data_IF_224553388397
#
_entry.id   IF_224553388397
#
_cell.length_a   1.000
_cell.length_b   1.000
_cell.length_c   1.000
_cell.angle_alpha   90.00
_cell.angle_beta   90.00
_cell.angle_gamma   90.00
#
_symmetry.space_group_name_H-M   'P 1'
#
loop_
_entity.id
_entity.type
_entity.pdbx_description
1 polymer ?
#
# COMPACT_ATOMS: atom_id res chain seq x y z
N UNK A 1 -1.15 0.40 -15.81
CA UNK A 1 -0.58 -0.13 -16.35
C UNK A 1 1.12 0.07 -15.28
N UNK A 2 1.38 -1.12 -14.90
CA UNK A 2 2.60 -1.01 -14.27
C UNK A 2 3.90 -1.48 -15.30
N UNK A 3 4.96 -0.72 -15.66
CA UNK A 3 6.28 -1.03 -16.02
C UNK A 3 7.35 -1.31 -15.14
N UNK A 4 8.05 -2.72 -14.77
CA UNK A 4 8.88 -2.87 -14.43
C UNK A 4 9.90 -3.00 -15.33
N UNK A 5 11.15 -2.36 -15.52
CA UNK A 5 12.68 -2.65 -16.83
C UNK A 5 13.95 -2.79 -15.99
N UNK A 6 14.48 -3.87 -16.27
CA UNK A 6 15.62 -4.27 -15.52
C UNK A 6 15.74 -3.84 -14.30
N UNK A 7 15.17 -4.20 -13.15
CA UNK A 7 15.31 -3.75 -11.80
C UNK A 7 16.46 -4.48 -11.23
N UNK A 8 17.95 -3.70 -10.48
CA UNK A 8 18.48 -4.31 -9.80
C UNK A 8 18.92 -4.09 -8.62
N UNK A 9 18.86 -4.69 -6.90
CA UNK A 9 18.99 -4.63 -6.04
C UNK A 9 20.06 -4.87 -5.15
N UNK A 10 21.05 -4.56 -4.61
CA UNK A 10 22.45 -5.17 -4.07
C UNK A 10 22.11 -4.09 -2.99
N UNK A 11 22.07 -5.27 -1.67
CA UNK A 11 22.37 -4.64 -0.20
C UNK A 11 23.72 -5.14 0.05
N UNK A 12 24.14 -4.01 1.28
CA UNK A 12 25.82 -4.30 1.75
C UNK A 12 26.59 -4.47 0.74
N UNK A 13 26.50 -3.70 -0.63
CA UNK A 13 27.48 -3.61 -1.72
C UNK A 13 29.07 -3.35 -0.91
N UNK A 14 29.92 -4.10 -1.70
CA UNK A 14 31.14 -4.24 -0.58
C UNK A 14 31.73 -4.46 0.32
N UNK A 15 30.48 -5.04 1.19
CA UNK A 15 30.92 -5.44 2.18
C UNK A 15 30.92 -7.18 2.52
N UNK A 16 31.02 -8.14 2.97
CA UNK A 16 31.40 -9.29 3.24
C UNK A 16 30.00 -9.63 3.30
N UNK A 17 29.37 -8.80 4.04
CA UNK A 17 27.78 -9.39 3.88
C UNK A 17 26.88 -8.44 2.63
N UNK A 18 27.58 -8.62 1.22
CA UNK A 18 27.10 -8.27 0.39
C UNK A 18 26.07 -9.25 -0.03
N UNK A 19 24.95 -8.99 -0.55
CA UNK A 19 23.74 -9.67 -1.21
C UNK A 19 23.02 -9.04 -2.49
N UNK A 20 22.91 -9.85 -3.51
CA UNK A 20 22.64 -9.35 -5.03
C UNK A 20 20.95 -9.51 -4.62
N UNK A 21 19.94 -8.96 -4.22
CA UNK A 21 18.64 -9.49 -4.06
C UNK A 21 18.34 -9.42 -5.48
N UNK A 22 18.34 -8.59 -6.59
CA UNK A 22 17.31 -8.61 -7.68
C UNK A 22 18.45 -7.86 -9.22
N UNK A 23 18.33 -9.33 -9.96
CA UNK A 23 18.93 -9.10 -11.04
C UNK A 23 18.47 -8.68 -12.19
N UNK A 24 18.40 -7.52 -12.44
CA UNK A 24 17.96 -7.19 -14.08
C UNK A 24 16.31 -7.56 -14.12
N UNK A 25 15.54 -7.67 -13.25
CA UNK A 25 13.82 -8.15 -12.94
C UNK A 25 13.64 -7.13 -14.14
N UNK A 26 12.46 -7.37 -15.04
CA UNK A 26 11.66 -6.96 -15.74
C UNK A 26 10.29 -7.84 -15.29
N UNK A 27 8.94 -6.94 -15.47
CA UNK A 27 7.74 -7.38 -15.08
C UNK A 27 6.84 -5.98 -15.79
N UNK A 28 5.88 -6.47 -16.57
CA UNK A 28 4.96 -5.60 -17.44
C UNK A 28 3.31 -5.96 -16.67
N UNK A 29 2.09 -5.10 -15.95
CA UNK A 29 1.07 -5.70 -15.49
C UNK A 29 -0.04 -4.96 -16.25
N UNK A 30 -1.01 -5.02 -16.93
CA UNK A 30 -2.06 -4.08 -17.51
C UNK A 30 -3.17 -4.05 -16.70
N UNK A 31 -3.55 -2.97 -17.07
CA UNK A 31 -5.14 -2.74 -16.34
C UNK A 31 -6.20 -4.09 -15.98
N UNK A 32 -6.23 -4.42 -14.96
CA UNK A 32 -7.01 -5.51 -15.07
C UNK A 32 -6.08 -7.11 -15.08
N UNK A 33 -5.09 -6.98 -14.68
CA UNK A 33 -3.80 -8.16 -14.79
C UNK A 33 -4.15 -8.43 -13.33
N UNK A 34 -4.23 -9.73 -12.54
CA UNK A 34 -3.47 -10.34 -11.20
C UNK A 34 -2.41 -11.12 -11.41
N UNK A 35 -1.29 -10.52 -10.39
CA UNK A 35 -0.06 -11.18 -10.51
C UNK A 35 0.03 -11.93 -9.25
N UNK A 36 0.78 -13.44 -9.36
CA UNK A 36 0.99 -13.91 -8.31
C UNK A 36 2.40 -13.62 -8.06
N UNK A 37 3.55 -13.30 -7.37
CA UNK A 37 5.10 -13.25 -6.91
C UNK A 37 5.17 -15.07 -5.98
N UNK A 38 5.62 -16.15 -6.82
CA UNK A 38 6.06 -17.65 -6.34
C UNK A 38 7.46 -17.84 -6.06
N UNK A 39 7.81 -18.17 -4.78
CA UNK A 39 9.70 -18.15 -4.63
C UNK A 39 9.64 -18.55 -3.35
N UNK A 40 11.04 -19.02 -2.93
CA UNK A 40 11.54 -19.61 -1.76
C UNK A 40 11.55 -18.72 -0.66
N UNK A 41 12.51 -18.32 0.27
CA UNK A 41 12.56 -17.23 1.09
C UNK A 41 14.15 -17.12 0.51
N UNK A 42 14.13 -15.82 0.99
CA UNK A 42 14.95 -14.82 0.39
C UNK A 42 15.46 -14.74 -1.41
N UNK A 43 14.38 -15.34 -1.98
CA UNK A 43 13.96 -14.88 -4.07
C UNK A 43 14.29 -13.92 -4.09
N UNK A 44 14.41 -12.70 -3.30
CA UNK A 44 13.94 -11.03 -3.89
C UNK A 44 12.63 -11.13 -3.59
N UNK A 45 11.00 -11.57 -3.27
CA UNK A 45 9.78 -11.05 -3.39
C UNK A 45 9.77 -9.88 -2.87
N UNK A 46 9.50 -9.87 -1.86
CA UNK A 46 9.75 -9.08 -0.66
C UNK A 46 10.25 -7.54 -0.78
N UNK A 47 11.64 -7.57 -1.49
CA UNK A 47 12.33 -6.80 -1.97
C UNK A 47 11.80 -5.71 -3.01
N UNK A 48 11.35 -7.11 -4.35
CA UNK A 48 10.61 -6.10 -5.42
C UNK A 48 9.37 -5.47 -5.11
N UNK A 49 8.84 -5.92 -3.94
CA UNK A 49 7.63 -5.36 -3.81
C UNK A 49 7.97 -4.19 -3.06
N UNK A 50 8.99 -3.98 -2.24
CA UNK A 50 9.50 -2.71 -1.03
C UNK A 50 10.21 -2.07 -2.61
N UNK A 51 10.43 -2.37 -3.49
CA UNK A 51 11.16 -1.44 -4.46
C UNK A 51 10.15 -0.35 -5.29
N UNK A 52 8.90 -1.05 -5.52
CA UNK A 52 7.80 -1.02 -6.65
C UNK A 52 7.31 0.30 -5.27
N UNK A 53 6.83 -0.35 -4.27
CA UNK A 53 6.22 0.55 -3.10
C UNK A 53 7.13 2.05 -2.80
N UNK A 54 8.32 1.57 -2.81
CA UNK A 54 9.27 3.34 -2.86
C UNK A 54 9.86 3.08 -1.53
N UNK A 55 9.91 1.74 -0.51
CA UNK A 55 10.79 1.59 0.53
C UNK A 55 11.99 1.24 0.52
N UNK A 56 12.68 0.72 -0.89
CA UNK A 56 13.96 0.31 -0.83
C UNK A 56 13.96 1.22 -2.42
N UNK A 57 15.10 2.25 -2.50
CA UNK A 57 15.68 2.69 -3.77
C UNK A 57 16.16 1.49 -4.83
N UNK A 58 16.05 1.51 -5.88
CA UNK A 58 16.62 0.45 -6.67
C UNK A 58 17.92 1.30 -7.18
N UNK A 59 18.57 0.16 -7.43
CA UNK A 59 20.56 0.80 -8.06
C UNK A 59 19.95 0.87 -9.82
N UNK A 60 19.67 0.29 -10.24
CA UNK A 60 19.63 0.90 -11.69
C UNK A 60 18.09 0.26 -12.11
N UNK A 61 17.65 0.56 -13.46
CA UNK A 61 16.50 0.11 -14.36
C UNK A 61 15.58 0.99 -14.18
N UNK A 62 13.99 0.89 -13.81
CA UNK A 62 12.88 1.82 -14.35
C UNK A 62 11.78 1.24 -13.67
N UNK A 63 10.77 1.85 -12.72
CA UNK A 63 9.79 1.66 -12.19
C UNK A 63 8.70 2.66 -13.20
N UNK A 64 8.07 2.26 -14.29
CA UNK A 64 6.82 3.37 -14.70
C UNK A 64 5.39 2.79 -13.76
N UNK A 65 4.62 3.91 -13.44
CA UNK A 65 3.06 3.47 -13.49
C UNK A 65 2.59 4.81 -14.50
N UNK A 66 1.46 3.74 -15.35
CA UNK A 66 0.61 4.76 -16.55
C UNK A 66 1.97 6.01 -16.80
N UNK A 67 2.73 5.33 -17.18
CA UNK A 67 3.98 6.21 -18.42
C UNK A 67 4.46 6.96 -17.14
N UNK A 68 4.45 7.22 -16.26
CA UNK A 68 4.84 8.44 -14.95
C UNK A 68 6.07 7.58 -14.81
N UNK A 69 7.53 7.66 -14.54
CA UNK A 69 8.13 7.15 -13.96
C UNK A 69 8.66 7.33 -12.36
N UNK A 70 8.33 7.03 -12.23
CA UNK A 70 8.36 6.85 -9.50
C UNK A 70 9.95 6.19 -9.36
N UNK A 71 10.70 5.50 -10.33
CA UNK A 71 11.87 4.96 -9.37
C UNK A 71 12.75 5.58 -8.60
N UNK A 72 12.52 7.25 -8.44
CA UNK A 72 13.06 7.65 -7.59
C UNK A 72 12.33 8.84 -6.78
N UNK A 73 10.93 8.75 -6.87
CA UNK A 73 10.16 8.68 -6.14
C UNK A 73 10.08 8.00 -4.58
N UNK A 74 9.76 8.72 -3.66
CA UNK A 74 9.94 8.48 -2.04
C UNK A 74 8.17 7.67 -1.74
N UNK A 75 8.07 6.62 -0.93
CA UNK A 75 7.10 6.08 -0.67
C UNK A 75 5.23 6.74 -0.62
N UNK A 76 6.04 7.79 0.11
CA UNK A 76 4.38 8.81 0.26
C UNK A 76 4.70 9.62 -1.14
N UNK A 77 4.74 10.00 -2.12
CA UNK A 77 4.58 9.99 -3.52
C UNK A 77 4.31 9.47 -4.15
N UNK A 78 4.74 7.94 -3.79
CA UNK A 78 4.08 6.82 -4.63
C UNK A 78 2.33 6.14 -4.41
N UNK A 79 2.16 6.57 -2.95
CA UNK A 79 1.45 6.08 -1.99
C UNK A 79 -0.32 6.71 -2.88
N UNK A 80 0.02 7.68 -3.89
CA UNK A 80 -1.25 7.99 -4.87
C UNK A 80 -1.41 7.13 -5.75
N UNK A 81 -0.97 6.20 -5.83
CA UNK A 81 -0.95 5.32 -7.38
C UNK A 81 -0.85 3.78 -7.04
N UNK A 82 -0.32 3.87 -5.72
CA UNK A 82 -0.31 2.35 -4.93
C UNK A 82 -1.02 1.94 -3.76
N UNK A 83 -1.84 1.21 -3.73
CA UNK A 83 -2.22 0.85 -2.42
C UNK A 83 -1.81 -0.41 -2.08
N UNK A 84 -0.91 -0.35 -0.77
CA UNK A 84 -0.44 -1.57 -0.16
C UNK A 84 -1.15 -2.15 1.16
N UNK A 85 -1.20 -3.15 1.02
CA UNK A 85 -1.50 -4.24 1.97
C UNK A 85 -0.42 -4.92 2.84
N UNK A 86 -0.76 -4.94 4.18
CA UNK A 86 0.94 -5.77 5.07
C UNK A 86 0.31 -6.87 5.28
N UNK A 87 1.45 -8.05 5.04
CA UNK A 87 0.81 -9.22 5.78
C UNK A 87 0.01 -9.48 7.40
N UNK A 88 0.79 -8.28 7.75
CA UNK A 88 0.04 -8.20 9.68
C UNK A 88 -0.33 -6.67 9.29
N UNK A 89 -1.65 -7.24 9.63
CA UNK A 89 -3.01 -6.17 9.69
C UNK A 89 -2.85 -4.59 10.87
N UNK A 90 -1.79 -5.12 11.78
CA UNK A 90 -1.97 -3.69 12.36
C UNK A 90 -0.94 -2.52 11.81
N UNK A 91 -0.32 -3.53 10.61
CA UNK A 91 0.77 -1.82 9.98
C UNK A 91 0.05 -1.19 9.15
N UNK A 92 -0.87 -1.76 8.71
CA UNK A 92 -1.77 -0.70 7.94
C UNK A 92 -2.94 0.30 8.19
N UNK A 93 -2.99 0.14 9.44
CA UNK A 93 -4.13 0.85 10.31
C UNK A 93 -3.32 1.80 11.48
N UNK A 94 -3.91 2.73 11.96
CA UNK A 94 -3.54 3.86 12.71
C UNK A 94 -4.59 3.42 13.90
N UNK A 95 -4.24 2.16 14.90
CA UNK A 95 -5.24 1.39 16.18
C UNK A 95 -5.86 2.49 16.91
N UNK A 96 -4.95 3.70 17.58
CA UNK A 96 -5.68 4.11 17.63
C UNK A 96 -6.54 5.63 17.75
N UNK A 97 -7.00 5.70 16.61
CA UNK A 97 -7.74 6.48 16.03
C UNK A 97 -9.30 5.07 15.56
N UNK A 98 -10.15 5.84 15.35
CA UNK A 98 -11.42 5.74 14.74
C UNK A 98 -11.40 4.88 13.33
N UNK A 99 -12.61 4.12 12.77
CA UNK A 99 -12.66 3.23 12.05
C UNK A 99 -12.81 4.75 10.86
N UNK A 100 -14.22 5.59 11.27
CA UNK A 100 -13.81 6.98 10.16
C UNK A 100 -12.79 7.69 9.54
N UNK A 101 -11.92 7.74 10.64
CA UNK A 101 -10.61 8.23 10.87
C UNK A 101 -9.25 7.93 9.64
N UNK A 102 -9.44 6.66 9.99
CA UNK A 102 -8.53 5.86 9.38
C UNK A 102 -9.21 5.95 7.83
N UNK A 103 -10.18 5.46 7.47
CA UNK A 103 -10.48 5.67 6.05
C UNK A 103 -10.49 6.86 5.75
N UNK A 104 -11.32 7.86 5.94
CA UNK A 104 -10.73 9.43 5.97
C UNK A 104 -9.08 9.33 5.37
N UNK A 105 -7.76 9.03 6.26
CA UNK A 105 -6.60 9.22 5.75
C UNK A 105 -6.57 8.45 4.50
N UNK A 106 -7.09 7.05 4.46
CA UNK A 106 -6.90 6.50 3.00
C UNK A 106 -7.57 7.16 1.76
N UNK A 107 -8.38 7.56 2.11
CA UNK A 107 -9.50 8.22 0.83
C UNK A 107 -8.50 9.44 0.41
N UNK A 108 -8.12 10.05 1.38
CA UNK A 108 -7.22 11.73 1.22
C UNK A 108 -5.90 11.10 0.53
N UNK A 109 -5.18 9.84 0.39
CA UNK A 109 -4.03 9.48 0.22
C UNK A 109 -3.49 9.96 -1.49
N UNK A 110 -2.82 10.89 -1.14
CA UNK A 110 -2.03 11.98 -2.29
C UNK A 110 -2.81 13.16 -2.59
N UNK A 111 -4.13 13.57 -1.73
CA UNK A 111 -4.53 14.56 -2.17
C UNK A 111 -3.79 15.69 -1.00
N UNK A 112 -4.15 17.39 -1.26
CA UNK A 112 -3.65 17.71 -0.90
C UNK A 112 -4.24 18.52 0.53
N UNK A 113 -3.70 18.76 1.59
CA UNK A 113 -4.44 18.63 2.78
C UNK A 113 -4.76 20.12 3.18
N UNK A 114 -5.46 20.94 3.09
CA UNK A 114 -6.03 22.31 3.99
C UNK A 114 -6.22 21.78 5.64
N UNK A 115 -6.38 22.92 6.57
CA UNK A 115 -6.92 23.42 7.78
C UNK A 115 -8.29 22.94 7.80
N UNK A 116 -9.01 22.22 6.93
CA UNK A 116 -10.50 22.31 6.99
C UNK A 116 -11.30 20.72 7.83
N UNK A 117 -12.18 20.62 8.43
CA UNK A 117 -12.23 19.72 9.43
C UNK A 117 -11.91 17.94 8.44
N UNK A 118 -11.52 17.13 9.28
CA UNK A 118 -10.61 16.28 9.10
C UNK A 118 -12.33 14.95 8.49
N UNK A 119 -13.22 15.16 8.69
CA UNK A 119 -14.00 13.98 7.80
C UNK A 119 -15.38 15.21 7.73
N UNK A 120 -15.68 15.51 6.58
CA UNK A 120 -17.21 15.90 6.23
C UNK A 120 -18.26 14.98 5.83
N UNK A 121 -19.66 15.57 6.46
CA UNK A 121 -21.31 14.81 6.85
C UNK A 121 -21.00 14.03 5.62
N UNK A 122 -20.95 14.47 4.30
CA UNK A 122 -21.17 13.39 2.89
C UNK A 122 -20.11 12.37 2.89
N UNK A 123 -18.73 12.46 3.66
CA UNK A 123 -17.90 11.51 3.50
C UNK A 123 -18.32 10.20 4.10
N UNK A 124 -19.01 10.50 5.46
CA UNK A 124 -19.37 9.97 6.73
C UNK A 124 -20.35 9.20 6.00
N UNK A 125 -21.14 9.63 5.64
CA UNK A 125 -22.12 8.21 4.12
C UNK A 125 -21.73 7.40 3.70
N UNK A 126 -20.47 7.91 3.07
CA UNK A 126 -19.77 7.39 1.88
C UNK A 126 -19.14 6.02 2.52
N UNK A 127 -18.40 6.08 3.71
CA UNK A 127 -17.46 5.34 4.68
C UNK A 127 -18.65 4.00 4.90
N UNK A 128 -19.98 5.02 5.77
CA UNK A 128 -20.64 3.63 5.81
C UNK A 128 -21.58 2.65 4.91
N UNK A 129 -21.90 3.63 3.49
CA UNK A 129 -21.76 2.37 2.91
C UNK A 129 -20.88 1.36 2.21
N UNK A 130 -19.63 2.01 2.16
CA UNK A 130 -18.57 0.80 1.77
C UNK A 130 -18.28 0.03 2.83
N UNK A 131 -18.35 0.26 3.71
CA UNK A 131 -18.54 -0.88 5.12
C UNK A 131 -19.91 -1.25 5.42
N UNK A 132 -20.60 -1.23 4.83
CA UNK A 132 -21.68 -1.91 5.07
C UNK A 132 -21.45 -3.30 3.95
N UNK A 133 -20.67 -2.86 2.92
CA UNK A 133 -20.47 -3.91 1.16
C UNK A 133 -19.65 -4.89 2.21
N UNK A 134 -18.97 -4.85 2.85
CA UNK A 134 -18.13 -5.97 3.77
C UNK A 134 -18.92 -7.08 4.69
N UNK A 135 -19.87 -6.59 5.39
CA UNK A 135 -21.08 -7.37 5.58
C UNK A 135 -20.55 -7.66 7.25
N UNK A 136 -19.52 -7.02 7.75
CA UNK A 136 -19.25 -7.17 8.97
C UNK A 136 -19.52 -6.42 10.16
N UNK A 137 -20.70 -5.67 10.22
CA UNK A 137 -20.92 -4.78 10.84
C UNK A 137 -20.42 -3.50 11.30
N UNK A 138 -19.28 -2.78 10.45
CA UNK A 138 -18.28 -2.03 10.86
C UNK A 138 -19.01 -0.14 10.83
N UNK A 139 -20.17 -0.49 10.20
CA UNK A 139 -20.75 0.45 9.43
C UNK A 139 -21.39 1.09 10.93
N UNK A 140 -22.00 0.01 12.20
CA UNK A 140 -22.40 0.87 12.93
C UNK A 140 -21.77 1.12 14.02
N UNK A 141 -20.06 1.29 13.87
CA UNK A 141 -18.98 1.05 14.76
C UNK A 141 -18.07 2.04 14.17
N UNK A 142 -18.36 3.03 13.38
CA UNK A 142 -17.51 3.76 12.64
C UNK A 142 -16.62 4.96 14.17
N UNK A 143 -17.11 5.09 14.57
CA UNK A 143 -16.71 6.00 16.27
C UNK A 143 -15.16 5.14 17.32
N UNK A 144 -15.81 3.37 16.77
CA UNK A 144 -15.42 2.53 17.72
C UNK A 144 -13.29 2.78 17.09
N UNK A 145 -12.66 2.64 18.26
CA UNK A 145 -11.08 2.47 17.76
C UNK A 145 -10.80 1.30 17.19
N UNK A 146 -10.15 1.41 15.56
CA UNK A 146 -9.53 0.41 15.30
C UNK A 146 -8.57 -0.89 16.01
N UNK A 147 -8.14 -0.21 17.16
CA UNK A 147 -7.49 -1.24 18.30
C UNK A 147 -8.14 -2.33 18.44
N UNK A 148 -9.81 -1.64 18.76
CA UNK A 148 -10.59 -3.28 19.44
C UNK A 148 -11.49 -4.18 18.17
N UNK A 149 -10.59 -4.04 17.05
CA UNK A 149 -11.20 -4.41 15.76
C UNK A 149 -10.74 -5.79 16.21
N UNK A 150 -11.20 -7.44 15.56
CA UNK A 150 -10.65 -8.99 16.02
C UNK A 150 -9.63 -8.64 14.82
N UNK A 151 -8.72 -9.66 14.44
CA UNK A 151 -8.07 -9.07 13.26
C UNK A 151 -8.80 -9.39 11.89
N UNK A 152 -9.80 -10.63 12.03
CA UNK A 152 -10.29 -10.60 10.59
C UNK A 152 -10.93 -9.38 10.11
N UNK A 153 -11.46 -8.63 11.23
CA UNK A 153 -12.20 -7.07 10.95
C UNK A 153 -11.21 -6.24 9.94
N UNK A 154 -10.11 -6.28 11.18
CA UNK A 154 -8.97 -4.82 10.68
C UNK A 154 -8.58 -5.48 9.58
N UNK A 155 -8.04 -6.74 9.16
CA UNK A 155 -7.77 -6.86 7.81
C UNK A 155 -8.79 -6.88 6.71
N UNK A 156 -10.01 -6.67 6.68
CA UNK A 156 -11.07 -6.45 6.02
C UNK A 156 -11.35 -4.84 5.88
N UNK A 157 -11.19 -4.13 6.89
CA UNK A 157 -10.66 -2.67 6.80
C UNK A 157 -9.82 -2.43 6.06
N UNK A 158 -8.67 -2.74 6.30
CA UNK A 158 -7.07 -2.83 5.59
C UNK A 158 -7.46 -3.16 4.43
N UNK A 159 -7.81 -3.73 3.68
CA UNK A 159 -8.38 -4.30 2.19
C UNK A 159 -9.42 -2.81 1.66
N UNK A 160 -10.23 -2.85 2.37
CA UNK A 160 -11.44 -1.44 1.97
C UNK A 160 -10.32 -0.83 1.73
N UNK A 161 -9.56 0.13 2.95
CA UNK A 161 -8.57 1.13 2.23
C UNK A 161 -7.44 1.37 1.56
N UNK A 162 -7.29 0.34 1.07
CA UNK A 162 -6.23 -0.18 0.19
C UNK A 162 -7.05 0.04 -1.30
N UNK A 163 -8.46 -0.24 -1.38
CA UNK A 163 -8.82 0.40 -2.82
C UNK A 163 -9.98 1.76 -2.64
N UNK A 164 -9.44 2.27 -2.06
CA UNK A 164 -9.45 4.23 -1.55
C UNK A 164 -8.75 4.79 -2.25
#
# INVERSE_FOLDING_TARGET
MLEIKEIWKTFNAGTVNEKQALRGVSLTLKDGDFCTVIGGNGAGKSTMLNMIAGVYPIDSGKIEIDGVNISRQPEYKRAKYIGRVFQDPMKGTAAGMEIQENMALAFRRGQKRGLGWGIRANEKDYYHDLLTRLGLGLQNRMSSKVGLLSGGQRQALTLLMATL
#
